data_IF_332598125480
#
_entry.id   IF_332598125480
#
_cell.length_a   1.000
_cell.length_b   1.000
_cell.length_c   1.000
_cell.angle_alpha   90.00
_cell.angle_beta   90.00
_cell.angle_gamma   90.00
#
_symmetry.space_group_name_H-M   'P 1'
#
loop_
_entity.id
_entity.type
_entity.pdbx_description
1 polymer ?
#
# COMPACT_ATOMS: atom_id res chain seq x y z
N UNK A 1 -5.92 -20.30 14.64
CA UNK A 1 -6.08 -19.02 14.77
C UNK A 1 -4.78 -18.51 14.04
N UNK A 2 -4.72 -17.23 13.05
CA UNK A 2 -3.58 -16.80 12.36
C UNK A 2 -2.80 -15.67 13.49
N UNK A 3 -1.90 -15.52 13.62
CA UNK A 3 -1.02 -14.25 14.50
C UNK A 3 0.18 -14.11 13.14
N UNK A 4 0.75 -12.56 14.15
CA UNK A 4 1.87 -11.88 13.52
C UNK A 4 2.97 -13.20 13.91
N UNK A 5 3.23 -13.92 12.68
CA UNK A 5 4.57 -14.66 13.81
C UNK A 5 5.97 -13.98 13.46
N UNK A 6 6.03 -12.90 12.38
CA UNK A 6 7.41 -11.93 12.42
C UNK A 6 7.24 -11.40 13.99
N UNK A 7 6.59 -10.72 14.25
CA UNK A 7 6.36 -9.86 15.07
C UNK A 7 7.13 -10.94 17.17
N UNK A 8 6.19 -12.66 16.92
CA UNK A 8 7.19 -13.39 17.87
C UNK A 8 8.38 -13.41 17.57
N UNK A 9 8.91 -13.11 16.23
CA UNK A 9 10.39 -13.60 16.49
C UNK A 9 10.97 -12.17 16.63
N UNK A 10 10.63 -11.29 16.31
CA UNK A 10 11.73 -9.69 16.76
C UNK A 10 11.20 -9.81 18.28
N UNK A 11 9.89 -9.80 18.91
CA UNK A 11 10.22 -9.99 20.57
C UNK A 11 11.30 -10.93 21.08
N UNK A 12 11.01 -12.26 20.69
CA UNK A 12 11.73 -13.10 21.42
C UNK A 12 13.43 -12.42 21.31
N UNK A 13 13.62 -12.27 19.75
CA UNK A 13 15.28 -11.86 19.51
C UNK A 13 15.36 -10.52 20.53
N UNK A 14 14.63 -9.20 20.33
CA UNK A 14 14.56 -7.92 21.28
C UNK A 14 15.14 -8.40 22.87
N UNK A 15 14.08 -9.80 23.02
CA UNK A 15 14.40 -9.78 24.92
C UNK A 15 15.78 -10.83 24.79
N UNK A 16 16.88 -11.35 23.56
CA UNK A 16 17.91 -11.92 23.80
C UNK A 16 17.63 -13.45 24.15
N UNK A 17 16.35 -13.85 23.47
CA UNK A 17 15.70 -15.13 23.98
C UNK A 17 15.93 -16.39 23.06
N UNK A 18 16.19 -17.49 22.95
CA UNK A 18 16.36 -18.25 22.35
C UNK A 18 14.46 -19.08 21.89
N UNK A 19 14.58 -20.26 21.07
CA UNK A 19 12.73 -20.71 21.22
C UNK A 19 12.64 -21.54 22.25
N UNK A 20 14.10 -22.15 22.87
CA UNK A 20 13.38 -23.19 24.03
C UNK A 20 13.11 -22.17 25.18
N UNK A 21 13.72 -20.97 25.32
CA UNK A 21 13.46 -19.93 26.67
C UNK A 21 12.22 -19.16 26.27
N UNK A 22 11.95 -19.03 25.30
CA UNK A 22 10.34 -18.38 24.75
C UNK A 22 9.48 -19.69 25.09
N UNK A 23 9.93 -20.77 25.10
CA UNK A 23 9.12 -21.97 25.68
C UNK A 23 9.05 -21.93 27.06
N UNK A 24 9.95 -22.18 27.93
CA UNK A 24 10.02 -21.87 29.51
C UNK A 24 9.18 -20.76 29.53
N UNK A 25 9.69 -19.88 29.52
CA UNK A 25 8.95 -18.23 29.95
C UNK A 25 7.46 -18.00 29.88
N UNK A 26 6.57 -18.61 28.53
CA UNK A 26 5.64 -18.68 27.80
C UNK A 26 5.13 -19.83 28.54
N UNK A 27 5.51 -21.24 29.13
CA UNK A 27 5.21 -21.85 29.69
C UNK A 27 4.24 -23.45 28.25
N UNK A 28 4.84 -22.89 27.15
CA UNK A 28 4.56 -23.62 26.17
C UNK A 28 5.96 -24.61 25.21
N UNK A 29 5.20 -26.09 24.71
CA UNK A 29 6.89 -26.77 24.47
C UNK A 29 6.84 -25.83 23.24
N UNK A 30 9.06 -26.13 23.00
CA UNK A 30 9.53 -25.70 22.25
C UNK A 30 8.79 -25.91 20.56
N UNK A 31 8.67 -27.15 20.36
CA UNK A 31 7.84 -27.44 19.18
C UNK A 31 6.51 -26.71 18.79
N UNK A 32 5.79 -25.73 19.98
CA UNK A 32 4.28 -24.96 19.95
C UNK A 32 5.43 -24.04 19.58
N UNK A 33 5.89 -23.49 19.81
CA UNK A 33 6.97 -22.15 19.58
C UNK A 33 7.73 -22.41 17.61
N UNK A 34 8.10 -23.44 17.80
CA UNK A 34 8.61 -23.39 16.27
C UNK A 34 7.62 -23.58 15.29
N UNK A 35 6.66 -24.20 15.51
CA UNK A 35 5.51 -24.24 14.39
C UNK A 35 4.13 -22.62 14.26
N UNK A 36 4.43 -21.84 15.32
CA UNK A 36 4.27 -20.71 15.63
C UNK A 36 5.05 -19.87 14.87
N UNK A 37 6.14 -19.60 15.38
CA UNK A 37 7.19 -18.54 14.69
C UNK A 37 7.21 -18.88 12.89
N UNK A 38 6.84 -20.67 12.72
CA UNK A 38 6.81 -20.97 10.79
C UNK A 38 6.02 -20.80 10.57
N UNK A 39 4.63 -21.24 11.34
CA UNK A 39 3.62 -21.15 10.49
C UNK A 39 2.45 -20.24 10.35
N UNK A 40 3.40 -19.26 11.60
CA UNK A 40 1.81 -18.48 12.32
C UNK A 40 0.43 -18.92 12.68
N UNK A 41 0.70 -20.23 13.36
CA UNK A 41 -0.72 -20.77 13.74
C UNK A 41 -0.51 -20.79 14.58
N UNK A 42 -1.53 -21.05 15.90
CA UNK A 42 -1.84 -20.72 17.34
C UNK A 42 -3.16 -21.19 17.81
N UNK A 43 -3.00 -21.65 19.02
CA UNK A 43 -4.22 -21.77 19.51
C UNK A 43 -4.56 -20.30 20.36
N UNK A 44 -5.82 -20.32 21.25
CA UNK A 44 -6.12 -18.85 21.92
C UNK A 44 -5.38 -18.82 23.03
N UNK A 45 -5.29 -20.34 23.94
CA UNK A 45 -4.40 -20.52 24.98
C UNK A 45 -3.05 -20.22 25.04
N UNK A 46 -2.49 -20.45 23.86
CA UNK A 46 -1.30 -20.09 23.39
C UNK A 46 -0.82 -18.56 23.57
N UNK A 47 -1.73 -17.89 22.79
CA UNK A 47 -1.70 -16.76 21.99
C UNK A 47 -1.65 -16.28 23.46
N UNK A 48 -2.70 -16.40 24.23
CA UNK A 48 -3.08 -15.59 25.55
C UNK A 48 -1.07 -15.85 26.10
N UNK A 49 -0.54 -17.03 26.36
CA UNK A 49 0.53 -17.27 27.23
C UNK A 49 1.22 -16.53 26.16
N UNK A 50 1.99 -16.51 24.94
CA UNK A 50 2.78 -15.56 24.32
C UNK A 50 2.80 -14.28 24.79
N UNK A 51 1.46 -13.83 24.97
CA UNK A 51 1.40 -12.24 25.22
C UNK A 51 1.38 -11.94 26.84
N UNK A 52 1.07 -12.66 27.19
CA UNK A 52 1.42 -12.57 28.99
C UNK A 52 3.05 -12.60 29.10
N UNK A 53 3.89 -13.80 28.27
CA UNK A 53 5.33 -13.84 28.16
C UNK A 53 6.16 -12.53 28.10
N UNK A 54 5.60 -11.83 26.92
CA UNK A 54 6.09 -10.59 25.84
C UNK A 54 5.74 -9.13 26.61
N UNK A 55 4.30 -9.59 27.64
CA UNK A 55 3.86 -8.35 28.21
C UNK A 55 3.17 -7.57 27.53
N UNK A 56 2.44 -7.58 26.16
CA UNK A 56 2.02 -7.08 25.56
C UNK A 56 -0.02 -7.50 25.64
N UNK A 57 -0.57 -6.55 24.74
CA UNK A 57 -2.05 -7.03 24.59
C UNK A 57 -1.97 -8.10 23.86
N UNK A 58 -3.13 -8.75 24.20
CA UNK A 58 -3.29 -10.30 23.29
C UNK A 58 -3.65 -9.83 21.71
N UNK A 59 -4.54 -8.65 21.28
CA UNK A 59 -4.50 -8.23 20.56
C UNK A 59 -3.34 -7.67 19.25
N UNK A 60 -2.10 -7.20 20.29
CA UNK A 60 -0.75 -6.89 19.14
C UNK A 60 -0.56 -8.03 18.66
N UNK A 61 -0.86 -9.53 18.92
CA UNK A 61 -0.51 -10.37 18.24
C UNK A 61 -0.76 -10.80 16.95
N UNK A 62 -2.31 -9.95 16.94
CA UNK A 62 -3.36 -10.52 15.81
C UNK A 62 -2.40 -10.12 14.51
N UNK A 63 -3.24 -11.28 13.36
CA UNK A 63 -2.69 -11.19 12.06
C UNK A 63 -3.01 -9.50 11.28
N UNK A 64 -1.99 -8.94 10.99
CA UNK A 64 -2.76 -7.96 10.10
C UNK A 64 -1.89 -8.37 8.38
N UNK A 65 -2.86 -8.76 7.75
CA UNK A 65 -2.83 -8.85 6.61
C UNK A 65 -2.24 -7.28 5.77
N UNK A 66 -0.96 -7.30 5.68
CA UNK A 66 -0.52 -6.37 4.96
C UNK A 66 -1.32 -6.41 3.93
N UNK A 67 -1.56 -4.91 3.09
CA UNK A 67 -2.51 -4.98 1.86
C UNK A 67 -1.34 -5.37 0.46
N UNK A 68 -1.91 -6.78 -0.11
CA UNK A 68 -0.91 -6.63 -1.27
C UNK A 68 -0.31 -5.68 -1.56
N UNK A 69 1.23 -5.39 -1.66
CA UNK A 69 1.89 -3.92 -2.60
C UNK A 69 1.18 -4.03 -3.71
N UNK A 70 0.40 -3.33 -4.54
CA UNK A 70 -0.43 -2.69 -5.82
C UNK A 70 0.84 -2.41 -7.16
N UNK A 71 1.03 -3.40 -7.85
CA UNK A 71 2.07 -2.41 -9.01
C UNK A 71 1.39 -1.50 -9.52
N UNK A 72 1.69 -0.63 -10.25
CA UNK A 72 1.39 0.57 -10.88
C UNK A 72 2.02 0.96 -12.32
N UNK A 73 1.50 0.93 -13.34
CA UNK A 73 2.47 1.59 -14.56
C UNK A 73 2.42 2.67 -14.61
N UNK A 74 3.09 3.20 -15.00
CA UNK A 74 2.67 4.84 -15.44
C UNK A 74 3.29 5.19 -16.82
N UNK A 75 1.89 6.31 -17.36
CA UNK A 75 2.90 6.72 -18.76
C UNK A 75 1.98 8.49 -18.37
N UNK A 76 3.39 9.41 -18.92
CA UNK A 76 3.32 10.68 -18.90
C UNK A 76 2.81 11.42 -20.10
N UNK A 77 1.95 11.88 -20.22
CA UNK A 77 1.40 12.36 -22.18
C UNK A 77 1.30 13.80 -21.92
N UNK A 78 1.56 14.79 -23.00
CA UNK A 78 1.36 16.00 -23.29
C UNK A 78 0.28 16.16 -23.90
N UNK A 79 -1.46 17.07 -23.34
CA UNK A 79 -2.38 17.43 -23.49
C UNK A 79 -1.66 18.67 -23.83
N UNK A 80 -2.48 19.23 -25.00
CA UNK A 80 -2.64 20.17 -25.86
C UNK A 80 -3.82 21.29 -25.96
N UNK A 81 -4.02 22.84 -25.52
CA UNK A 81 -5.06 23.04 -24.91
C UNK A 81 -5.25 24.42 -25.83
N UNK A 82 -6.45 24.85 -26.59
CA UNK A 82 -6.07 25.63 -27.87
C UNK A 82 -6.85 26.63 -26.33
N UNK A 83 -5.72 27.68 -25.59
CA UNK A 83 -6.42 28.98 -24.96
C UNK A 83 -6.08 30.03 -25.88
N UNK A 84 -7.11 30.22 -26.74
CA UNK A 84 -6.75 31.48 -27.53
C UNK A 84 -7.11 32.44 -27.11
N UNK A 85 -6.73 33.80 -26.76
CA UNK A 85 -6.52 35.19 -25.88
C UNK A 85 -8.01 35.62 -27.10
N UNK A 86 -9.09 34.75 -27.81
CA UNK A 86 -10.22 35.43 -28.32
C UNK A 86 -11.32 35.48 -27.60
N UNK A 87 -11.64 36.11 -26.98
CA UNK A 87 -13.00 36.29 -25.81
C UNK A 87 -14.43 35.85 -26.80
N UNK A 88 -14.51 34.33 -27.23
CA UNK A 88 -15.46 33.29 -27.12
C UNK A 88 -15.11 32.55 -26.61
N UNK A 89 -15.74 32.53 -25.31
CA UNK A 89 -15.58 31.11 -24.35
C UNK A 89 -15.87 30.29 -25.07
N UNK A 90 -14.70 29.03 -25.96
CA UNK A 90 -15.06 28.38 -26.37
C UNK A 90 -16.60 27.04 -25.38
N UNK A 91 -17.50 27.30 -26.10
CA UNK A 91 -18.85 26.67 -25.88
C UNK A 91 -18.67 25.38 -26.64
N UNK A 92 -17.49 24.71 -26.08
CA UNK A 92 -17.41 22.99 -26.42
C UNK A 92 -17.01 22.17 -25.22
N UNK A 93 -17.41 21.10 -24.65
CA UNK A 93 -16.21 20.35 -24.21
C UNK A 93 -15.40 20.61 -24.12
N UNK A 94 -14.30 20.72 -23.57
CA UNK A 94 -12.27 20.71 -23.71
C UNK A 94 -12.30 19.29 -23.98
N UNK A 95 -11.38 19.22 -25.43
CA UNK A 95 -11.11 18.42 -25.70
C UNK A 95 -10.20 17.22 -24.91
N UNK A 96 -9.62 18.02 -23.83
CA UNK A 96 -8.85 17.45 -22.69
C UNK A 96 -9.71 16.95 -22.26
N UNK A 97 -11.20 16.53 -21.75
CA UNK A 97 -11.73 16.07 -20.98
C UNK A 97 -12.15 14.57 -21.62
N UNK A 98 -12.11 14.60 -23.62
CA UNK A 98 -12.81 13.66 -24.06
C UNK A 98 -11.21 12.93 -24.15
N UNK A 99 -9.97 13.65 -23.90
CA UNK A 99 -8.67 12.79 -24.27
C UNK A 99 -8.01 11.69 -23.14
N UNK A 100 -9.01 12.45 -21.58
CA UNK A 100 -8.77 12.21 -20.44
C UNK A 100 -9.65 10.83 -20.63
N UNK A 101 -10.59 10.92 -21.18
CA UNK A 101 -11.71 9.73 -20.75
C UNK A 101 -11.68 8.70 -21.94
N UNK A 102 -10.82 8.84 -22.38
CA UNK A 102 -10.08 7.78 -24.03
C UNK A 102 -9.25 7.00 -23.22
N UNK A 103 -8.16 7.43 -22.45
CA UNK A 103 -7.22 6.81 -21.57
C UNK A 103 -7.91 6.65 -19.97
N UNK A 104 -9.14 7.07 -19.97
CA UNK A 104 -9.60 6.48 -18.63
C UNK A 104 -10.80 5.00 -19.19
N UNK A 105 -10.91 4.99 -20.47
CA UNK A 105 -11.74 3.84 -20.92
C UNK A 105 -10.70 2.78 -21.55
N UNK A 106 -9.21 2.97 -21.29
CA UNK A 106 -8.41 1.52 -21.23
C UNK A 106 -7.85 1.83 -19.87
N UNK A 107 -8.37 2.09 -19.15
CA UNK A 107 -7.97 1.47 -17.84
C UNK A 107 -7.46 2.46 -17.06
N UNK A 108 -6.46 3.81 -17.33
CA UNK A 108 -5.49 4.65 -16.79
C UNK A 108 -6.62 5.54 -15.91
N UNK A 109 -6.02 6.06 -14.59
CA UNK A 109 -6.10 7.20 -14.05
C UNK A 109 -5.01 8.52 -13.87
N UNK A 110 -5.74 9.39 -14.20
CA UNK A 110 -5.05 10.93 -13.86
C UNK A 110 -4.38 10.65 -12.18
N UNK A 111 -3.25 10.41 -11.81
CA UNK A 111 -2.39 10.49 -10.85
C UNK A 111 -1.61 12.09 -11.03
N UNK A 112 -1.52 12.30 -11.66
CA UNK A 112 -1.00 14.07 -11.86
C UNK A 112 -1.43 14.99 -13.00
N UNK A 113 -1.74 16.19 -12.69
CA UNK A 113 -1.88 17.02 -13.92
C UNK A 113 -0.82 18.78 -13.84
N UNK A 114 0.13 18.63 -14.80
CA UNK A 114 0.93 20.09 -14.66
C UNK A 114 1.02 20.44 -15.73
N UNK A 115 0.15 21.86 -15.36
CA UNK A 115 0.38 23.29 -16.46
C UNK A 115 1.17 23.96 -16.91
N UNK A 116 1.60 23.85 -17.56
CA UNK A 116 2.61 24.79 -18.16
C UNK A 116 2.63 26.30 -17.84
N UNK A 117 2.93 27.11 -16.68
CA UNK A 117 2.72 28.57 -17.19
C UNK A 117 3.90 28.93 -17.39
N UNK A 118 4.11 29.93 -18.61
CA UNK A 118 5.08 30.56 -19.09
C UNK A 118 4.98 32.29 -19.07
N UNK A 119 5.35 33.23 -18.64
CA UNK A 119 5.31 34.80 -18.38
C UNK A 119 4.77 35.45 -19.68
N UNK A 120 4.96 34.60 -21.02
CA UNK A 120 4.27 35.76 -21.94
C UNK A 120 3.10 34.91 -23.03
N UNK A 121 2.09 34.44 -22.29
CA UNK A 121 0.97 34.24 -22.67
C UNK A 121 1.22 32.60 -23.61
N UNK A 122 1.92 32.00 -23.67
CA UNK A 122 2.13 30.56 -24.54
C UNK A 122 1.60 29.51 -22.96
N UNK A 123 0.41 29.66 -22.34
CA UNK A 123 -0.22 28.74 -22.10
C UNK A 123 -1.40 27.77 -22.95
N UNK A 124 -1.03 26.72 -23.48
CA UNK A 124 -1.27 25.53 -24.27
C UNK A 124 -0.89 24.28 -24.02
N UNK A 125 -0.49 23.52 -23.17
CA UNK A 125 0.34 22.37 -22.88
C UNK A 125 -0.14 22.11 -21.47
N UNK A 126 -0.27 20.87 -20.97
CA UNK A 126 -0.10 20.19 -19.59
C UNK A 126 0.52 18.68 -19.83
N UNK A 127 0.93 18.68 -18.97
CA UNK A 127 1.73 16.95 -18.69
C UNK A 127 0.74 16.44 -17.84
N UNK A 128 -0.02 15.24 -18.17
CA UNK A 128 -1.12 14.04 -17.11
C UNK A 128 0.07 13.15 -17.02
N UNK A 129 0.27 12.40 -15.84
CA UNK A 129 0.68 11.25 -15.67
C UNK A 129 -1.11 10.85 -14.89
N UNK A 130 -0.32 9.26 -15.94
CA UNK A 130 -1.56 8.34 -15.81
C UNK A 130 -0.55 7.29 -15.18
N UNK A 131 -1.44 6.80 -14.73
CA UNK A 131 -1.45 5.25 -13.94
C UNK A 131 -2.26 4.51 -13.80
N UNK A 132 -2.01 3.16 -14.32
CA UNK A 132 -3.07 1.96 -14.34
C UNK A 132 -2.42 0.48 -13.18
N UNK A 133 -3.34 0.33 -12.49
CA UNK A 133 -2.91 -1.01 -11.63
C UNK A 133 -2.47 -2.49 -12.39
N UNK A 134 -1.22 -3.09 -12.39
CA UNK A 134 -0.91 -4.30 -13.40
C UNK A 134 -2.02 -5.54 -12.64
N UNK A 135 -2.86 -5.78 -13.13
CA UNK A 135 -3.28 -7.01 -12.63
C UNK A 135 -2.70 -8.30 -13.16
N UNK A 136 -1.69 -8.97 -12.47
CA UNK A 136 -1.09 -10.09 -12.15
C UNK A 136 -1.92 -11.20 -12.55
#
# INVERSE_FOLDING_TARGET
MKIDSELVVELRANRSWSQEELGITSGLNIRTIQRIEKEGTVSLQSKKALAAAFDIDIHDLDYKELPAMKKYEYQSVVLKFDIGWSKKASVGPFEFDQALNEYASEGWRLNNLTVGTTVHGGSGQAIAVLEREIIE
#
